data_IF_147433417197
#
_entry.id   IF_147433417197
#
_cell.length_a   1.000
_cell.length_b   1.000
_cell.length_c   1.000
_cell.angle_alpha   90.00
_cell.angle_beta   90.00
_cell.angle_gamma   90.00
#
_symmetry.space_group_name_H-M   'P 1'
#
loop_
_entity.id
_entity.type
_entity.pdbx_description
1 polymer ?
#
# COMPACT_ATOMS: atom_id res chain seq x y z
N UNK A 1 -36.99 43.09 9.86
CA UNK A 1 -35.59 42.46 10.26
C UNK A 1 -35.53 41.72 9.17
N UNK A 2 -35.59 41.94 7.72
CA UNK A 2 -35.98 41.12 6.81
C UNK A 2 -35.37 41.63 5.45
N UNK A 3 -33.77 42.16 5.29
CA UNK A 3 -32.94 42.23 4.44
C UNK A 3 -31.82 42.61 4.70
N UNK A 4 -31.52 41.34 5.45
CA UNK A 4 -29.82 40.54 5.07
C UNK A 4 -30.16 39.00 5.44
N UNK A 5 -30.61 38.45 3.88
CA UNK A 5 -30.23 37.53 3.46
C UNK A 5 -30.57 37.28 1.70
N UNK A 6 -30.20 38.55 1.24
CA UNK A 6 -30.04 38.06 0.06
C UNK A 6 -28.74 38.30 -0.76
N UNK A 7 -28.17 37.16 -2.00
CA UNK A 7 -26.91 37.61 -2.65
C UNK A 7 -25.46 37.57 -1.88
N UNK A 8 -25.01 36.57 -1.54
CA UNK A 8 -23.74 36.10 -2.03
C UNK A 8 -23.57 34.66 -2.92
N UNK A 9 -24.35 34.81 -4.24
CA UNK A 9 -24.21 34.42 -5.19
C UNK A 9 -22.92 35.35 -6.07
N UNK A 10 -21.74 35.56 -5.64
CA UNK A 10 -20.78 36.12 -6.40
C UNK A 10 -20.72 35.69 -8.01
N UNK A 11 -20.56 37.01 -8.30
CA UNK A 11 -20.57 37.39 -9.92
C UNK A 11 -19.64 36.10 -10.36
N UNK A 12 -18.98 35.67 -9.86
CA UNK A 12 -17.43 34.97 -10.17
C UNK A 12 -17.97 33.84 -10.23
N UNK A 13 -18.93 33.35 -8.99
CA UNK A 13 -19.08 31.88 -9.02
C UNK A 13 -19.97 31.82 -10.30
N UNK A 14 -20.69 32.45 -10.54
CA UNK A 14 -22.12 32.90 -12.04
C UNK A 14 -21.24 32.59 -13.19
N UNK A 15 -20.10 33.65 -13.60
CA UNK A 15 -19.14 33.79 -14.18
C UNK A 15 -19.00 31.88 -14.64
N UNK A 16 -18.14 31.27 -13.65
CA UNK A 16 -17.43 30.07 -13.09
C UNK A 16 -18.50 29.08 -14.04
N UNK A 17 -19.80 29.07 -13.26
CA UNK A 17 -20.99 28.38 -13.63
C UNK A 17 -21.30 28.23 -15.24
N UNK A 18 -21.08 29.43 -15.55
CA UNK A 18 -21.63 30.05 -16.75
C UNK A 18 -20.37 29.22 -17.68
N UNK A 19 -19.08 29.44 -17.58
CA UNK A 19 -17.75 28.97 -18.25
C UNK A 19 -17.92 27.18 -18.39
N UNK A 20 -18.47 27.08 -17.15
CA UNK A 20 -18.47 25.34 -16.97
C UNK A 20 -20.25 24.76 -17.66
N UNK A 21 -21.01 25.16 -18.12
CA UNK A 21 -22.42 25.21 -18.77
C UNK A 21 -22.11 24.92 -20.19
N UNK A 22 -21.07 23.96 -20.42
CA UNK A 22 -20.94 23.13 -21.39
C UNK A 22 -22.24 22.23 -21.57
N UNK A 23 -22.85 21.80 -22.70
CA UNK A 23 -23.81 20.89 -22.49
C UNK A 23 -23.38 19.57 -22.43
N UNK A 24 -22.97 19.01 -21.15
CA UNK A 24 -22.86 17.86 -20.65
C UNK A 24 -23.50 16.14 -21.39
N UNK A 25 -22.97 15.77 -22.34
CA UNK A 25 -24.02 14.61 -22.96
C UNK A 25 -23.61 13.46 -22.10
N UNK A 26 -24.22 12.54 -21.84
CA UNK A 26 -23.34 11.25 -21.25
C UNK A 26 -22.82 10.10 -22.83
N UNK A 27 -21.54 9.91 -22.98
CA UNK A 27 -20.97 9.10 -24.02
C UNK A 27 -22.31 8.22 -24.14
N UNK A 28 -22.49 7.94 -25.61
CA UNK A 28 -23.25 6.98 -26.33
C UNK A 28 -23.05 5.56 -25.73
N UNK A 29 -21.67 4.81 -25.68
CA UNK A 29 -21.25 3.70 -25.14
C UNK A 29 -21.63 3.52 -23.21
N UNK A 30 -21.90 4.28 -22.96
CA UNK A 30 -22.17 4.34 -21.66
C UNK A 30 -23.46 4.18 -21.53
N UNK A 31 -24.55 4.67 -22.19
CA UNK A 31 -25.58 4.23 -22.35
C UNK A 31 -26.35 3.11 -22.06
N UNK A 32 -25.55 1.65 -22.48
CA UNK A 32 -25.50 0.79 -22.41
C UNK A 32 -25.51 0.24 -20.95
N UNK A 33 -24.79 1.06 -19.86
CA UNK A 33 -24.91 0.51 -18.29
C UNK A 33 -26.17 1.14 -17.89
N UNK A 34 -26.59 2.02 -18.61
CA UNK A 34 -28.34 2.23 -17.42
C UNK A 34 -29.35 1.51 -18.35
N UNK A 35 -29.43 0.61 -19.63
CA UNK A 35 -30.40 0.21 -19.97
C UNK A 35 -30.42 -1.48 -19.24
N UNK A 36 -28.83 -1.50 -19.13
CA UNK A 36 -28.89 -3.03 -17.80
C UNK A 36 -30.22 -2.82 -16.58
N UNK A 37 -30.19 -1.81 -16.13
CA UNK A 37 -30.83 -1.24 -14.72
C UNK A 37 -32.01 -0.87 -15.35
N UNK A 38 -32.41 -0.78 -16.59
CA UNK A 38 -33.56 0.12 -17.17
C UNK A 38 -34.89 -0.11 -16.19
N UNK A 39 -35.27 -1.14 -15.59
CA UNK A 39 -36.47 -1.80 -14.83
C UNK A 39 -35.99 -1.44 -13.51
N UNK A 40 -34.65 -1.23 -12.92
CA UNK A 40 -34.67 -0.23 -11.54
C UNK A 40 -34.58 1.17 -11.40
N UNK A 41 -35.99 1.53 -11.51
CA UNK A 41 -35.96 3.52 -11.35
C UNK A 41 -34.79 4.35 -11.04
N UNK A 42 -34.63 3.56 -9.52
CA UNK A 42 -34.02 4.33 -8.44
C UNK A 42 -32.41 4.15 -8.74
N UNK A 43 -31.89 3.00 -9.17
CA UNK A 43 -30.83 2.02 -9.87
C UNK A 43 -30.65 3.15 -10.89
N UNK A 44 -31.47 3.12 -11.99
CA UNK A 44 -30.91 4.00 -13.08
C UNK A 44 -30.78 5.20 -12.69
N UNK A 45 -31.09 5.87 -12.05
CA UNK A 45 -31.55 7.27 -11.75
C UNK A 45 -30.31 7.32 -10.76
N UNK A 46 -29.63 6.76 -10.32
CA UNK A 46 -28.18 7.13 -9.13
C UNK A 46 -27.28 6.87 -10.39
N UNK A 47 -27.39 5.74 -11.52
CA UNK A 47 -26.03 5.99 -12.11
C UNK A 47 -26.13 6.79 -13.18
N UNK A 48 -27.39 7.57 -13.86
CA UNK A 48 -27.73 8.11 -14.78
C UNK A 48 -26.87 10.06 -14.24
N UNK A 49 -27.35 10.07 -12.99
CA UNK A 49 -26.59 11.45 -12.40
C UNK A 49 -24.86 11.14 -12.46
N UNK A 50 -24.56 9.52 -11.96
CA UNK A 50 -23.44 9.49 -11.81
C UNK A 50 -22.07 9.52 -13.07
N UNK A 51 -22.96 8.93 -13.73
CA UNK A 51 -22.31 9.10 -15.26
C UNK A 51 -22.44 10.30 -16.09
N UNK A 52 -23.15 11.01 -16.06
CA UNK A 52 -23.04 12.33 -16.08
C UNK A 52 -22.06 13.18 -15.58
N UNK A 53 -21.88 13.24 -14.60
CA UNK A 53 -21.16 13.53 -13.77
C UNK A 53 -19.44 13.17 -14.18
N UNK A 54 -19.36 11.88 -14.53
CA UNK A 54 -18.40 11.38 -15.05
C UNK A 54 -17.65 11.70 -16.61
N UNK A 55 -18.55 12.38 -17.12
CA UNK A 55 -18.45 12.57 -18.63
C UNK A 55 -18.10 14.06 -18.64
N UNK A 56 -18.16 15.16 -17.37
CA UNK A 56 -17.89 16.26 -17.72
C UNK A 56 -16.32 16.60 -17.82
N UNK A 57 -16.45 17.37 -18.25
CA UNK A 57 -14.51 17.88 -18.19
C UNK A 57 -13.70 18.09 -17.15
N UNK A 58 -14.56 19.22 -16.72
CA UNK A 58 -14.04 19.07 -14.74
C UNK A 58 -14.26 18.06 -14.05
N UNK A 59 -14.59 16.64 -14.51
CA UNK A 59 -14.77 15.66 -13.46
C UNK A 59 -13.72 15.73 -12.35
N UNK A 60 -14.30 15.86 -10.90
CA UNK A 60 -13.99 15.44 -9.26
C UNK A 60 -13.90 14.40 -9.04
N UNK A 61 -12.49 13.20 -9.57
CA UNK A 61 -12.18 11.96 -9.04
C UNK A 61 -12.79 11.68 -7.73
N UNK A 62 -12.16 12.71 -6.89
CA UNK A 62 -12.02 12.46 -5.10
C UNK A 62 -13.88 12.11 -4.60
N UNK A 63 -14.91 12.73 -5.39
CA UNK A 63 -15.91 12.44 -5.39
C UNK A 63 -16.51 11.08 -5.67
N UNK A 64 -16.03 11.54 -6.96
CA UNK A 64 -16.60 10.21 -8.01
C UNK A 64 -16.03 8.79 -7.55
N UNK A 65 -14.83 8.19 -7.50
CA UNK A 65 -14.40 7.04 -6.94
C UNK A 65 -15.00 6.71 -5.92
N UNK A 66 -15.68 7.23 -4.63
CA UNK A 66 -16.35 6.59 -4.08
C UNK A 66 -17.57 6.08 -4.37
N UNK A 67 -18.70 7.48 -5.22
CA UNK A 67 -19.38 7.37 -5.72
C UNK A 67 -19.72 5.89 -6.62
N UNK A 68 -18.34 5.69 -7.21
CA UNK A 68 -18.72 4.63 -8.65
C UNK A 68 -18.31 3.20 -7.88
N UNK A 69 -16.93 3.31 -6.77
CA UNK A 69 -16.92 2.11 -5.93
C UNK A 69 -18.42 1.83 -5.51
N UNK A 70 -19.71 2.54 -4.62
CA UNK A 70 -20.16 2.49 -3.48
C UNK A 70 -21.74 1.62 -4.81
N UNK A 71 -21.28 1.99 -5.78
CA UNK A 71 -22.38 1.54 -6.82
C UNK A 71 -21.80 0.61 -7.40
N UNK A 72 -20.81 0.01 -8.21
CA UNK A 72 -20.76 -1.19 -8.97
C UNK A 72 -20.18 -2.44 -7.51
N UNK A 73 -20.46 -1.77 -6.54
CA UNK A 73 -20.10 -3.08 -5.46
C UNK A 73 -21.47 -3.41 -5.14
N UNK A 74 -22.22 -3.06 -4.90
CA UNK A 74 -24.03 -2.68 -4.09
C UNK A 74 -24.76 -3.68 -5.94
N UNK A 75 -24.39 -3.18 -6.82
CA UNK A 75 -24.90 -3.39 -7.85
C UNK A 75 -24.48 -4.79 -8.66
N UNK A 76 -23.38 -5.13 -8.42
CA UNK A 76 -22.63 -6.15 -9.08
C UNK A 76 -23.28 -7.24 -9.31
N UNK A 77 -25.19 -7.84 -9.07
CA UNK A 77 -25.46 -9.04 -9.12
C UNK A 77 -26.51 -8.88 -10.38
N UNK A 78 -26.67 -7.62 -10.38
CA UNK A 78 -27.54 -7.18 -11.82
C UNK A 78 -27.05 -7.28 -13.29
N UNK A 79 -25.64 -6.74 -13.22
CA UNK A 79 -25.08 -6.86 -14.82
C UNK A 79 -24.16 -8.91 -14.39
N UNK A 80 -23.76 -9.40 -13.32
CA UNK A 80 -23.55 -10.69 -13.92
C UNK A 80 -24.18 -11.13 -14.25
N UNK A 81 -25.98 -11.00 -14.01
CA UNK A 81 -26.81 -12.00 -14.47
C UNK A 81 -27.26 -11.50 -16.02
N UNK A 82 -27.17 -10.27 -16.57
CA UNK A 82 -27.59 -9.96 -17.66
C UNK A 82 -27.14 -10.12 -18.74
N UNK A 83 -27.43 -10.43 -19.95
CA UNK A 83 -26.42 -10.89 -21.26
C UNK A 83 -25.73 -9.78 -21.64
N UNK A 84 -26.12 -8.36 -21.80
CA UNK A 84 -24.57 -7.75 -22.08
C UNK A 84 -23.84 -7.64 -20.29
N UNK A 85 -23.67 -8.53 -20.04
CA UNK A 85 -23.02 -8.19 -18.78
C UNK A 85 -21.22 -7.95 -19.00
N UNK A 86 -20.77 -8.59 -19.89
CA UNK A 86 -19.82 -8.49 -20.17
C UNK A 86 -18.96 -7.60 -20.66
N UNK A 87 -19.77 -6.88 -22.00
CA UNK A 87 -19.70 -5.40 -22.32
C UNK A 87 -19.98 -4.44 -21.16
N UNK A 88 -20.88 -4.74 -21.09
CA UNK A 88 -21.08 -3.86 -19.24
C UNK A 88 -19.65 -3.72 -18.02
N UNK A 89 -19.08 -4.60 -17.68
CA UNK A 89 -17.72 -4.97 -17.22
C UNK A 89 -16.64 -4.09 -18.09
N UNK A 90 -16.83 -4.15 -18.82
CA UNK A 90 -15.77 -3.58 -19.38
C UNK A 90 -15.56 -2.04 -19.78
N UNK A 91 -17.14 -1.49 -20.10
CA UNK A 91 -17.47 -0.46 -19.65
C UNK A 91 -17.11 0.26 -18.53
N UNK A 92 -17.40 -0.16 -17.40
CA UNK A 92 -17.06 -0.10 -15.82
C UNK A 92 -15.40 -0.12 -15.86
N UNK A 93 -14.76 -1.04 -15.88
CA UNK A 93 -13.46 -1.22 -16.29
C UNK A 93 -12.33 -0.35 -16.90
N UNK A 94 -13.11 0.20 -17.97
CA UNK A 94 -13.00 1.79 -18.86
C UNK A 94 -12.69 2.44 -17.78
N UNK A 95 -13.49 3.00 -17.38
CA UNK A 95 -14.18 3.98 -16.15
C UNK A 95 -12.88 3.96 -15.00
N UNK A 96 -12.74 2.65 -14.49
CA UNK A 96 -11.78 3.12 -13.57
C UNK A 96 -10.28 3.06 -14.13
N UNK A 97 -10.20 2.73 -15.32
CA UNK A 97 -8.77 3.03 -15.89
C UNK A 97 -8.27 4.30 -16.44
N UNK A 98 -9.38 4.89 -16.71
CA UNK A 98 -9.59 6.14 -17.30
C UNK A 98 -9.55 7.23 -15.87
N UNK A 99 -10.03 6.70 -14.80
CA UNK A 99 -10.26 7.57 -13.14
C UNK A 99 -8.17 7.67 -12.91
N UNK A 100 -7.65 6.10 -13.03
CA UNK A 100 -6.32 5.53 -12.50
C UNK A 100 -5.52 6.42 -13.73
N UNK A 101 -5.60 7.07 -14.48
CA UNK A 101 -4.49 7.65 -15.43
C UNK A 101 -4.89 9.56 -15.18
N UNK A 102 -6.45 9.23 -15.09
CA UNK A 102 -6.50 11.19 -14.64
C UNK A 102 -6.22 11.38 -13.02
N UNK A 103 -6.17 10.47 -12.41
CA UNK A 103 -5.07 10.25 -11.07
C UNK A 103 -3.74 10.15 -10.49
N UNK A 104 -3.19 9.69 -11.85
CA UNK A 104 -1.53 9.90 -11.79
C UNK A 104 -0.34 10.41 -10.92
N UNK A 105 -0.97 11.79 -10.57
CA UNK A 105 0.12 12.57 -9.95
C UNK A 105 -0.72 12.60 -8.57
N UNK A 106 -1.75 12.03 -7.99
CA UNK A 106 -2.66 11.81 -6.66
C UNK A 106 -2.40 10.47 -5.99
N UNK A 107 -1.39 10.43 -5.72
CA UNK A 107 -0.66 9.02 -5.04
C UNK A 107 -1.72 8.26 -4.16
N UNK A 108 -2.84 9.21 -3.13
CA UNK A 108 -3.91 8.48 -2.45
C UNK A 108 -5.34 8.32 -3.06
N UNK A 109 -5.67 9.11 -4.02
CA UNK A 109 -6.48 8.90 -4.67
C UNK A 109 -6.56 7.60 -6.07
N UNK A 110 -5.17 7.71 -6.28
CA UNK A 110 -4.91 6.95 -7.62
C UNK A 110 -4.79 5.31 -6.66
N UNK A 111 -4.26 5.27 -5.22
CA UNK A 111 -4.27 3.76 -4.43
C UNK A 111 -5.82 3.84 -4.33
N UNK A 112 -6.54 4.82 -3.87
CA UNK A 112 -7.87 4.28 -3.72
C UNK A 112 -8.62 3.85 -5.29
N UNK A 113 -8.23 4.65 -5.99
CA UNK A 113 -9.20 4.32 -7.42
C UNK A 113 -8.42 2.72 -7.60
N UNK A 114 -6.71 1.86 -7.35
CA UNK A 114 -6.72 0.50 -7.82
C UNK A 114 -7.65 -0.21 -6.81
N UNK A 115 -7.92 -0.04 -5.40
CA UNK A 115 -8.52 -0.44 -4.61
C UNK A 115 -10.00 -0.88 -4.92
N UNK A 116 -10.65 0.60 -5.61
CA UNK A 116 -11.78 0.09 -5.77
C UNK A 116 -12.39 -0.64 -7.10
N UNK A 117 -11.09 -0.65 -7.79
CA UNK A 117 -10.86 -1.34 -9.23
C UNK A 117 -11.27 -2.85 -8.98
N UNK A 118 -10.13 -3.56 -8.20
CA UNK A 118 -9.94 -4.44 -7.33
C UNK A 118 -11.04 -5.21 -6.82
N UNK A 119 -11.34 -4.24 -6.18
CA UNK A 119 -12.28 -4.86 -4.76
C UNK A 119 -13.61 -5.47 -5.91
N UNK A 120 -13.80 -4.69 -6.90
CA UNK A 120 -14.94 -4.52 -7.40
C UNK A 120 -14.83 -5.96 -8.63
N UNK A 121 -14.18 -5.80 -9.29
CA UNK A 121 -13.64 -7.40 -10.05
C UNK A 121 -13.35 -8.22 -8.75
N UNK A 122 -12.97 -8.41 -7.56
CA UNK A 122 -12.88 -9.42 -6.89
C UNK A 122 -14.33 -10.21 -6.39
N UNK A 123 -15.06 -9.12 -6.27
CA UNK A 123 -16.45 -9.13 -6.04
C UNK A 123 -16.95 -9.48 -7.72
N UNK A 124 -16.92 -9.24 -8.37
CA UNK A 124 -17.63 -9.58 -9.61
C UNK A 124 -17.30 -11.38 -9.88
N UNK A 125 -16.37 -11.20 -9.85
CA UNK A 125 -15.64 -13.13 -9.91
C UNK A 125 -15.81 -14.27 -9.22
N UNK A 126 -16.29 -13.30 -7.66
CA UNK A 126 -16.93 -14.02 -6.38
C UNK A 126 -18.27 -14.57 -6.79
N UNK A 127 -18.68 -13.87 -8.01
CA UNK A 127 -19.98 -14.48 -8.09
C UNK A 127 -20.72 -15.18 -9.10
N UNK A 128 -19.58 -15.30 -9.99
CA UNK A 128 -19.37 -16.20 -11.04
C UNK A 128 -19.65 -17.58 -10.96
N UNK A 129 -20.70 -18.33 -11.99
CA UNK A 129 -20.14 -19.44 -11.71
C UNK A 129 -19.22 -19.70 -13.12
N UNK A 130 -18.82 -21.40 -13.56
CA UNK A 130 -18.28 -21.49 -14.59
C UNK A 130 -18.72 -20.71 -15.72
N UNK A 131 -19.91 -21.41 -15.77
CA UNK A 131 -20.83 -20.66 -16.89
C UNK A 131 -20.35 -19.16 -17.54
N UNK A 132 -21.01 -18.29 -16.28
CA UNK A 132 -20.74 -17.27 -16.03
C UNK A 132 -18.93 -16.73 -16.61
N UNK A 133 -17.94 -17.53 -16.38
CA UNK A 133 -16.35 -17.48 -15.86
C UNK A 133 -16.23 -17.32 -17.56
N UNK A 134 -16.77 -18.71 -18.26
CA UNK A 134 -16.21 -18.34 -20.04
C UNK A 134 -17.03 -17.14 -20.66
N UNK A 135 -18.69 -16.78 -20.10
CA UNK A 135 -19.21 -15.62 -20.50
C UNK A 135 -18.59 -14.31 -20.80
N UNK A 136 -17.80 -14.04 -19.49
CA UNK A 136 -17.04 -12.92 -19.01
C UNK A 136 -15.48 -13.37 -19.33
N UNK A 137 -14.95 -14.18 -20.46
CA UNK A 137 -13.54 -14.29 -20.52
C UNK A 137 -12.87 -13.47 -21.28
N UNK A 138 -13.73 -12.63 -22.17
CA UNK A 138 -13.14 -11.62 -23.48
C UNK A 138 -13.11 -10.35 -22.45
N UNK A 139 -13.81 -9.42 -21.56
CA UNK A 139 -13.74 -8.30 -21.27
C UNK A 139 -12.89 -9.04 -19.70
N UNK A 140 -12.66 -9.93 -19.40
CA UNK A 140 -11.83 -10.27 -18.07
C UNK A 140 -10.20 -10.05 -18.70
N UNK A 141 -10.05 -10.92 -19.83
CA UNK A 141 -8.77 -11.16 -20.57
C UNK A 141 -8.32 -9.26 -21.00
N UNK A 142 -9.35 -8.60 -21.42
CA UNK A 142 -8.83 -7.82 -22.41
C UNK A 142 -8.95 -6.62 -21.10
N UNK A 143 -9.30 -7.01 -19.85
CA UNK A 143 -9.06 -5.73 -18.64
C UNK A 143 -7.77 -6.45 -18.11
N UNK A 144 -7.24 -7.50 -17.99
CA UNK A 144 -5.70 -7.96 -17.68
C UNK A 144 -4.85 -7.37 -18.59
N UNK A 145 -5.22 -7.56 -19.93
CA UNK A 145 -3.94 -6.88 -20.94
C UNK A 145 -3.80 -5.30 -20.68
N UNK A 146 -5.36 -4.88 -20.55
CA UNK A 146 -4.91 -3.22 -20.38
C UNK A 146 -4.40 -2.79 -19.64
N UNK A 147 -4.53 -4.04 -17.87
CA UNK A 147 -3.60 -3.16 -16.77
C UNK A 147 -2.08 -3.92 -17.60
N UNK A 148 -2.04 -4.62 -17.95
CA UNK A 148 -0.31 -4.74 -18.14
C UNK A 148 0.45 -3.22 -19.24
N UNK A 149 -0.40 -2.77 -19.60
CA UNK A 149 -0.57 -2.02 -20.63
C UNK A 149 -0.05 -0.75 -20.08
N UNK A 150 -0.32 -0.45 -19.28
CA UNK A 150 -0.10 0.54 -18.00
C UNK A 150 1.25 0.94 -17.31
N UNK A 151 1.91 -0.48 -17.50
CA UNK A 151 3.49 -0.64 -17.07
C UNK A 151 4.16 -0.23 -18.26
N UNK A 152 4.00 1.04 -18.15
CA UNK A 152 4.42 1.86 -19.13
C UNK A 152 6.14 2.31 -19.22
N UNK A 153 6.64 1.90 -17.50
CA UNK A 153 7.81 2.45 -17.06
C UNK A 153 8.03 3.79 -16.24
N UNK A 154 7.66 4.56 -16.87
CA UNK A 154 6.72 5.82 -16.48
C UNK A 154 6.01 6.65 -15.30
N UNK A 155 4.80 6.02 -15.66
CA UNK A 155 3.77 5.81 -14.59
C UNK A 155 3.88 5.31 -13.36
N UNK A 156 3.75 6.31 -12.62
CA UNK A 156 3.34 5.55 -10.87
C UNK A 156 2.36 4.62 -10.97
N UNK A 157 1.08 4.27 -11.52
CA UNK A 157 0.02 3.38 -11.70
C UNK A 157 0.67 1.71 -11.39
N UNK A 158 1.27 1.21 -12.27
CA UNK A 158 2.07 -0.16 -12.05
C UNK A 158 2.37 0.08 -10.59
N UNK A 159 3.37 1.00 -10.15
CA UNK A 159 4.03 0.46 -8.73
C UNK A 159 3.11 0.54 -7.85
N UNK A 160 1.80 1.45 -7.93
CA UNK A 160 0.91 1.49 -7.05
C UNK A 160 0.20 0.40 -7.03
N UNK A 161 -0.20 -0.38 -8.12
CA UNK A 161 -1.03 -1.70 -8.20
C UNK A 161 -0.41 -3.34 -7.61
N UNK A 162 1.28 -2.78 -7.54
CA UNK A 162 2.59 -3.43 -7.26
C UNK A 162 2.38 -3.80 -5.62
N UNK A 163 2.45 -2.16 -4.96
CA UNK A 163 2.50 -2.32 -3.70
C UNK A 163 1.20 -1.89 -2.68
N UNK A 164 -0.06 -1.90 -3.57
CA UNK A 164 -1.45 -1.88 -2.50
C UNK A 164 -1.71 -2.27 -1.95
N UNK A 165 -2.51 -2.02 -0.72
CA UNK A 165 -3.32 -3.33 0.47
C UNK A 165 -4.22 -4.53 0.17
N UNK A 166 -4.68 -4.38 -1.52
CA UNK A 166 -5.30 -5.80 -2.32
C UNK A 166 -4.81 -5.92 -3.00
N UNK A 167 -3.77 -6.98 -2.98
CA UNK A 167 -2.74 -7.79 -4.03
C UNK A 167 -3.84 -8.62 -5.13
N UNK A 168 -3.13 -8.23 -5.88
CA UNK A 168 -4.07 -8.80 -7.45
C UNK A 168 -3.78 -9.98 -7.04
N UNK A 169 -2.69 -10.68 -6.47
CA UNK A 169 -2.63 -12.05 -6.14
C UNK A 169 -4.06 -12.94 -5.41
N UNK A 170 -4.61 -11.95 -4.84
CA UNK A 170 -6.22 -12.68 -4.40
C UNK A 170 -7.26 -12.79 -5.21
N UNK A 171 -7.25 -12.03 -6.47
CA UNK A 171 -8.25 -12.06 -7.31
C UNK A 171 -7.69 -13.05 -8.49
N UNK A 172 -6.05 -13.34 -8.60
CA UNK A 172 -5.86 -14.26 -8.97
C UNK A 172 -5.59 -15.89 -8.95
N UNK A 173 -6.09 -15.94 -7.21
CA UNK A 173 -5.92 -17.06 -6.71
C UNK A 173 -7.80 -17.13 -6.53
N UNK A 174 -8.50 -16.59 -7.45
CA UNK A 174 -9.55 -16.78 -7.10
C UNK A 174 -9.77 -17.21 -8.40
N UNK A 175 -9.38 -16.94 -9.45
CA UNK A 175 -9.65 -17.34 -10.55
C UNK A 175 -9.10 -18.81 -10.91
N UNK A 176 -7.70 -18.79 -10.30
CA UNK A 176 -6.99 -19.88 -10.54
C UNK A 176 -7.96 -21.60 -9.77
N UNK A 177 -8.53 -20.51 -8.57
CA UNK A 177 -9.95 -21.73 -8.46
C UNK A 177 -10.90 -22.33 -9.17
N UNK A 178 -10.92 -21.78 -10.36
CA UNK A 178 -12.05 -22.13 -11.16
C UNK A 178 -11.41 -23.23 -12.43
N UNK A 179 -10.20 -23.50 -12.23
CA UNK A 179 -9.21 -24.52 -12.75
C UNK A 179 -10.02 -25.97 -12.25
N UNK A 180 -10.16 -25.71 -10.68
CA UNK A 180 -10.50 -26.80 -10.22
C UNK A 180 -11.26 -27.56 -10.43
N UNK A 181 -12.25 -26.85 -10.76
CA UNK A 181 -13.51 -26.65 -11.04
C UNK A 181 -14.09 -27.32 -12.07
N UNK A 182 -13.06 -27.56 -13.40
CA UNK A 182 -13.79 -27.71 -14.44
C UNK A 182 -13.75 -26.83 -15.81
N UNK A 183 -12.91 -25.37 -15.01
CA UNK A 183 -12.97 -24.93 -16.37
C UNK A 183 -11.21 -24.57 -17.16
N UNK A 184 -11.10 -25.58 -17.59
CA UNK A 184 -9.19 -25.80 -17.98
C UNK A 184 -9.13 -25.01 -19.19
N UNK A 185 -10.84 -24.66 -19.97
CA UNK A 185 -10.72 -24.11 -21.40
C UNK A 185 -10.70 -22.55 -21.56
N UNK A 186 -10.52 -21.99 -20.28
CA UNK A 186 -10.54 -20.77 -19.65
C UNK A 186 -8.99 -20.26 -19.97
N UNK A 187 -9.22 -19.05 -20.56
CA UNK A 187 -7.39 -18.71 -20.98
C UNK A 187 -6.88 -17.68 -20.00
N UNK A 188 -6.04 -18.57 -19.27
CA UNK A 188 -5.41 -17.37 -17.73
C UNK A 188 -4.75 -16.64 -18.58
N UNK A 189 -3.95 -17.21 -19.54
CA UNK A 189 -2.87 -16.18 -20.40
C UNK A 189 -2.07 -14.91 -19.88
N UNK A 190 -3.50 -13.96 -19.73
CA UNK A 190 -3.63 -12.37 -19.44
C UNK A 190 -3.52 -12.37 -18.31
N UNK A 191 -4.00 -13.15 -17.30
CA UNK A 191 -4.19 -13.26 -15.76
C UNK A 191 -2.29 -13.41 -15.43
N UNK A 192 -1.81 -14.67 -15.81
CA UNK A 192 -0.48 -15.24 -15.74
C UNK A 192 0.16 -13.93 -15.85
N UNK A 193 0.01 -13.17 -17.40
CA UNK A 193 1.32 -12.21 -17.97
C UNK A 193 0.84 -10.57 -16.97
N UNK A 194 0.03 -10.70 -16.65
CA UNK A 194 -0.23 -9.40 -15.52
C UNK A 194 0.53 -9.87 -14.25
N UNK A 195 0.22 -10.98 -13.71
CA UNK A 195 1.15 -11.37 -12.91
C UNK A 195 2.53 -11.50 -12.37
N UNK A 196 2.94 -11.82 -13.68
CA UNK A 196 4.35 -11.63 -13.54
C UNK A 196 5.21 -10.38 -13.62
N UNK A 197 4.41 -9.48 -14.26
CA UNK A 197 4.75 -8.20 -14.81
C UNK A 197 4.80 -7.39 -13.36
N UNK A 198 3.52 -7.37 -12.35
CA UNK A 198 3.76 -7.07 -10.87
C UNK A 198 4.73 -7.39 -10.68
N UNK A 199 5.10 -8.96 -10.42
CA UNK A 199 6.60 -9.65 -9.81
C UNK A 199 7.89 -8.87 -10.17
N UNK A 200 8.04 -9.42 -11.28
CA UNK A 200 9.22 -8.51 -12.06
C UNK A 200 9.60 -7.06 -11.76
N UNK A 201 8.52 -6.37 -11.14
CA UNK A 201 8.22 -4.48 -10.88
C UNK A 201 8.81 -5.10 -9.34
N UNK A 202 8.17 -5.84 -8.66
CA UNK A 202 8.51 -6.10 -7.30
C UNK A 202 10.11 -6.28 -7.05
N UNK A 203 10.21 -7.39 -7.63
CA UNK A 203 12.05 -7.87 -7.43
C UNK A 203 12.57 -6.95 -7.79
N UNK A 204 12.30 -6.20 -9.00
CA UNK A 204 13.30 -4.69 -9.85
C UNK A 204 13.36 -3.92 -8.35
N UNK A 205 12.22 -3.49 -7.80
CA UNK A 205 12.25 -2.38 -6.77
C UNK A 205 12.70 -3.21 -5.61
N UNK A 206 12.39 -3.94 -4.96
CA UNK A 206 13.75 -4.33 -4.06
C UNK A 206 15.35 -4.58 -4.40
N UNK A 207 15.37 -4.89 -5.66
CA UNK A 207 17.42 -5.10 -6.22
C UNK A 207 17.40 -3.86 -6.01
N UNK A 208 17.28 -2.70 -6.35
CA UNK A 208 17.49 -1.41 -6.48
C UNK A 208 16.97 -0.14 -5.16
N UNK A 209 16.60 -0.80 -4.28
CA UNK A 209 16.84 -0.92 -2.91
C UNK A 209 18.12 -1.73 -1.60
N UNK A 210 19.14 -0.68 -0.86
CA UNK A 210 20.02 -1.55 -0.37
C UNK A 210 19.91 -2.83 0.09
N UNK A 211 20.55 -3.28 -0.41
CA UNK A 211 21.34 -5.41 0.21
C UNK A 211 20.50 -4.95 2.15
N UNK A 212 19.88 -5.71 2.93
CA UNK A 212 19.46 -5.21 4.35
C UNK A 212 20.27 -6.00 4.99
N UNK A 213 21.20 -6.55 4.75
CA UNK A 213 22.34 -7.64 5.75
C UNK A 213 23.41 -6.23 5.26
N UNK A 214 24.16 -6.52 4.01
CA UNK A 214 25.47 -5.35 4.15
C UNK A 214 24.57 -3.69 4.79
N UNK A 215 23.84 -3.47 4.24
CA UNK A 215 23.50 -2.12 4.88
C UNK A 215 23.63 -2.18 6.52
N UNK A 216 22.81 -3.43 7.06
CA UNK A 216 22.33 -3.56 8.62
C UNK A 216 24.47 -3.63 9.44
N UNK A 217 25.17 -4.58 8.73
CA UNK A 217 26.40 -4.38 9.65
C UNK A 217 26.91 -3.17 9.41
N UNK A 218 27.03 -2.52 8.44
CA UNK A 218 27.92 -1.38 8.38
C UNK A 218 27.86 -0.41 8.98
N UNK A 219 25.88 -0.04 9.64
CA UNK A 219 25.75 0.80 9.74
C UNK A 219 25.55 0.52 11.71
N UNK A 220 25.86 -1.03 11.72
CA UNK A 220 25.97 -1.35 13.71
C UNK A 220 27.43 -1.17 14.43
N UNK A 221 28.30 -1.15 13.29
CA UNK A 221 29.76 -0.89 14.01
C UNK A 221 30.21 -2.10 14.49
N UNK A 222 30.36 -1.83 16.35
CA UNK A 222 30.89 -2.33 17.50
C UNK A 222 29.58 -3.45 18.13
N UNK A 223 28.38 -2.85 17.64
CA UNK A 223 27.13 -3.73 17.97
C UNK A 223 26.91 -4.90 17.60
N UNK A 224 27.84 -5.32 16.36
CA UNK A 224 27.34 -6.82 15.49
C UNK A 224 28.44 -7.73 15.43
N UNK A 225 29.26 -7.33 16.52
CA UNK A 225 30.91 -7.86 16.53
C UNK A 225 30.66 -9.60 16.44
N UNK A 226 29.77 -9.95 17.62
CA UNK A 226 29.03 -11.49 17.61
C UNK A 226 28.02 -11.80 16.79
N UNK A 227 27.46 -11.07 15.68
CA UNK A 227 25.79 -11.20 15.23
C UNK A 227 26.31 -12.57 13.87
N UNK A 228 25.47 -13.57 14.98
CA UNK A 228 25.18 -14.34 14.35
C UNK A 228 24.21 -15.02 13.30
N UNK A 229 22.90 -14.06 13.18
CA UNK A 229 21.67 -14.17 12.67
C UNK A 229 21.34 -13.34 11.29
N UNK A 230 22.54 -13.54 10.18
CA UNK A 230 22.85 -13.26 8.95
C UNK A 230 21.58 -13.97 7.93
N UNK A 231 21.07 -15.61 8.81
CA UNK A 231 19.76 -15.86 8.10
C UNK A 231 18.51 -15.65 8.30
N UNK A 232 18.70 -14.15 9.25
CA UNK A 232 17.69 -13.42 9.68
C UNK A 232 17.08 -12.37 8.01
N UNK A 233 18.18 -11.89 7.30
CA UNK A 233 17.77 -11.21 6.76
C UNK A 233 17.70 -12.21 4.99
N UNK A 234 18.26 -13.24 5.29
CA UNK A 234 18.42 -14.29 4.26
C UNK A 234 16.86 -14.18 2.82
N UNK A 235 15.55 -14.08 3.39
CA UNK A 235 14.96 -13.88 2.84
C UNK A 235 14.52 -12.67 1.78
N UNK A 236 15.03 -11.46 2.36
CA UNK A 236 14.40 -10.39 1.72
C UNK A 236 15.98 -9.60 1.09
N UNK A 237 17.22 -10.59 1.13
CA UNK A 237 17.96 -9.97 0.79
C UNK A 237 18.31 -10.11 -1.31
N UNK A 238 19.36 -9.28 -1.90
CA UNK A 238 19.42 -9.53 -2.74
C UNK A 238 19.68 -10.61 -3.46
N UNK A 239 20.32 -11.62 -3.36
CA UNK A 239 20.28 -13.35 -3.58
C UNK A 239 18.87 -14.06 -3.84
N UNK A 240 18.13 -13.97 -2.32
CA UNK A 240 16.62 -14.26 -2.98
C UNK A 240 15.92 -13.54 -3.98
N UNK A 241 16.02 -12.12 -4.04
CA UNK A 241 15.13 -11.21 -5.36
C UNK A 241 15.42 -11.76 -6.76
N UNK A 242 17.15 -11.79 -6.76
CA UNK A 242 17.72 -12.20 -7.91
C UNK A 242 16.96 -13.75 -8.31
N UNK A 243 17.10 -15.05 -7.26
CA UNK A 243 16.13 -15.88 -7.30
C UNK A 243 15.24 -16.13 -8.07
N UNK A 244 14.31 -15.31 -7.39
CA UNK A 244 12.52 -14.74 -7.28
C UNK A 244 12.56 -14.41 -8.85
N UNK A 245 13.67 -13.58 -9.07
CA UNK A 245 13.06 -12.47 -10.57
C UNK A 245 13.52 -13.52 -11.83
N UNK A 246 14.42 -14.12 -11.35
CA UNK A 246 15.10 -15.46 -12.68
C UNK A 246 13.84 -16.37 -12.25
N UNK A 247 13.22 -16.92 -11.61
CA UNK A 247 11.76 -18.18 -11.04
C UNK A 247 11.15 -17.18 -12.07
N UNK A 248 10.73 -15.73 -12.03
CA UNK A 248 9.58 -15.48 -12.59
C UNK A 248 9.64 -15.37 -14.28
N UNK A 249 11.24 -15.03 -14.75
CA UNK A 249 11.45 -14.62 -16.20
C UNK A 249 11.25 -16.54 -16.76
N UNK A 250 11.72 -17.41 -15.92
CA UNK A 250 11.96 -18.59 -16.68
C UNK A 250 10.56 -19.25 -16.76
N UNK A 251 9.19 -19.06 -16.62
CA UNK A 251 8.01 -19.44 -16.05
C UNK A 251 7.67 -18.53 -17.69
N UNK A 252 7.06 -19.73 -18.47
CA UNK A 252 6.10 -20.43 -19.57
C UNK A 252 4.92 -20.14 -19.63
N UNK A 253 4.48 -19.03 -19.73
CA UNK A 253 2.84 -18.94 -19.89
C UNK A 253 2.05 -18.99 -20.70
N UNK A 254 2.77 -19.10 -21.57
CA UNK A 254 2.42 -19.59 -23.22
C UNK A 254 1.94 -21.13 -23.21
N UNK A 255 2.92 -22.25 -23.13
CA UNK A 255 2.68 -23.66 -22.86
C UNK A 255 1.46 -23.51 -21.61
N UNK A 256 1.59 -23.57 -20.40
CA UNK A 256 0.78 -24.00 -19.50
C UNK A 256 0.51 -22.76 -18.75
N UNK A 257 -0.77 -22.11 -18.98
CA UNK A 257 -1.04 -21.21 -18.35
C UNK A 257 -1.65 -21.22 -17.06
N UNK A 258 -2.08 -22.48 -16.56
CA UNK A 258 -2.59 -22.45 -15.17
C UNK A 258 -1.65 -23.07 -14.44
N UNK A 259 -0.78 -23.92 -14.96
CA UNK A 259 0.57 -23.98 -14.02
C UNK A 259 1.28 -22.97 -13.95
N UNK A 260 2.13 -22.12 -15.22
CA UNK A 260 2.63 -20.96 -15.11
C UNK A 260 1.94 -19.77 -13.84
N UNK A 261 0.27 -19.94 -13.88
CA UNK A 261 0.27 -18.98 -12.96
C UNK A 261 0.28 -19.63 -11.49
N UNK A 262 0.00 -20.84 -11.29
CA UNK A 262 0.37 -21.39 -10.06
C UNK A 262 1.63 -21.21 -9.51
N UNK A 263 2.71 -21.73 -10.09
CA UNK A 263 3.84 -21.19 -10.05
C UNK A 263 4.48 -19.82 -9.79
N UNK A 264 3.73 -18.60 -10.14
CA UNK A 264 3.85 -17.26 -9.84
C UNK A 264 2.95 -17.17 -8.77
N UNK A 265 2.24 -17.51 -8.37
CA UNK A 265 1.31 -17.30 -7.35
C UNK A 265 2.23 -17.67 -6.00
N UNK A 266 2.82 -19.06 -6.02
CA UNK A 266 3.71 -19.43 -5.14
C UNK A 266 5.05 -18.42 -4.19
N UNK A 267 5.56 -17.10 -5.55
CA UNK A 267 6.51 -16.41 -5.03
C UNK A 267 5.84 -15.36 -4.41
N UNK A 268 6.76 -14.91 -3.61
CA UNK A 268 6.08 -13.52 -2.48
C UNK A 268 6.22 -12.54 -3.04
N UNK A 269 4.73 -11.70 -3.21
CA UNK A 269 4.43 -10.78 -3.38
C UNK A 269 5.25 -9.63 -2.73
N UNK A 270 4.51 -8.08 -3.06
CA UNK A 270 4.91 -7.05 -2.32
C UNK A 270 4.23 -7.36 -0.39
N UNK A 271 3.38 -7.66 -0.35
CA UNK A 271 2.88 -7.83 0.78
C UNK A 271 3.66 -8.66 1.53
N UNK A 272 4.04 -9.62 1.06
CA UNK A 272 4.71 -11.20 1.82
C UNK A 272 6.41 -10.51 1.96
N UNK A 273 6.84 -9.54 1.72
CA UNK A 273 8.25 -9.12 1.48
C UNK A 273 7.93 -7.78 2.71
N UNK A 274 7.03 -7.20 2.78
CA UNK A 274 6.28 -6.19 3.76
C UNK A 274 6.61 -6.92 5.10
N UNK A 275 5.57 -8.25 5.03
CA UNK A 275 6.05 -8.43 6.45
C UNK A 275 7.12 -9.26 6.66
N UNK A 276 8.05 -9.83 5.48
CA UNK A 276 9.36 -10.40 6.16
C UNK A 276 10.09 -9.29 7.01
N UNK A 277 10.27 -7.52 6.33
CA UNK A 277 10.91 -6.42 6.65
C UNK A 277 10.46 -6.71 8.34
N UNK A 278 9.20 -6.68 8.79
CA UNK A 278 8.13 -6.42 9.91
C UNK A 278 8.96 -7.52 11.11
N UNK A 279 8.85 -8.35 10.38
CA UNK A 279 9.22 -9.61 11.57
C UNK A 279 10.81 -9.61 11.92
N UNK A 280 11.79 -8.88 11.35
CA UNK A 280 12.87 -8.71 11.74
C UNK A 280 13.13 -7.70 12.95
N UNK A 281 13.05 -7.11 13.42
CA UNK A 281 13.04 -6.37 14.58
C UNK A 281 12.32 -7.22 15.88
N UNK A 282 11.76 -7.63 15.70
CA UNK A 282 11.18 -8.62 16.53
C UNK A 282 12.15 -10.09 16.71
N UNK A 283 12.20 -10.63 15.62
CA UNK A 283 13.46 -11.50 15.69
C UNK A 283 15.02 -11.28 16.41
N UNK A 284 14.92 -9.81 15.97
CA UNK A 284 16.49 -9.17 16.74
C UNK A 284 16.36 -8.95 17.99
N UNK A 285 15.10 -9.01 18.39
CA UNK A 285 15.14 -9.22 19.88
C UNK A 285 14.71 -10.24 20.59
N UNK A 286 14.64 -11.23 20.18
CA UNK A 286 14.32 -12.46 20.48
C UNK A 286 15.67 -13.69 20.04
N UNK A 287 16.78 -13.13 19.39
CA UNK A 287 17.49 -13.76 19.06
C UNK A 287 18.75 -13.64 20.37
N UNK A 288 18.66 -12.31 20.88
CA UNK A 288 19.44 -12.00 21.67
C UNK A 288 19.03 -12.58 23.60
N UNK A 289 17.47 -13.59 23.38
CA UNK A 289 17.08 -14.03 24.41
C UNK A 289 17.15 -15.57 24.52
N UNK A 290 17.96 -16.17 23.45
CA UNK A 290 18.54 -17.56 23.67
C UNK A 290 20.32 -17.52 23.97
N UNK A 291 20.35 -16.35 23.73
CA UNK A 291 21.63 -16.23 24.31
C UNK A 291 22.00 -15.74 25.39
N UNK A 292 20.65 -15.10 26.05
CA UNK A 292 20.84 -14.58 27.30
C UNK A 292 20.74 -15.53 28.37
N UNK A 293 20.20 -16.84 28.20
CA UNK A 293 19.89 -18.24 28.48
C UNK A 293 21.24 -18.46 29.08
N UNK A 294 22.21 -18.63 28.62
CA UNK A 294 23.66 -18.81 28.78
C UNK A 294 24.41 -17.74 29.18
N UNK A 295 24.15 -16.26 29.13
CA UNK A 295 24.79 -15.01 29.40
C UNK A 295 24.73 -14.41 30.30
N UNK A 296 23.48 -15.16 31.39
CA UNK A 296 23.38 -14.73 32.85
C UNK A 296 23.78 -14.30 33.91
N UNK A 297 24.73 -15.14 33.71
CA UNK A 297 26.40 -15.56 34.81
C UNK A 297 26.93 -14.36 34.56
N UNK A 298 26.95 -13.49 33.96
CA UNK A 298 28.19 -12.64 34.00
C UNK A 298 27.77 -10.64 34.17
N UNK A 299 26.19 -10.44 34.34
CA UNK A 299 25.68 -8.91 34.63
C UNK A 299 25.82 -7.78 33.44
N UNK A 300 26.24 -8.49 32.21
CA UNK A 300 26.32 -7.48 31.00
C UNK A 300 25.15 -6.47 30.81
N UNK A 301 24.66 -5.27 30.27
CA UNK A 301 23.37 -5.18 29.72
C UNK A 301 23.17 -5.34 28.27
N UNK A 302 23.04 -6.57 27.99
CA UNK A 302 23.10 -7.35 26.75
C UNK A 302 21.52 -6.86 26.10
N UNK A 303 20.25 -6.67 27.04
CA UNK A 303 19.18 -5.91 26.51
C UNK A 303 19.38 -4.32 25.85
N UNK A 304 20.67 -3.97 25.98
CA UNK A 304 20.97 -2.47 25.07
C UNK A 304 20.88 -2.64 23.84
N UNK A 305 21.83 -3.81 23.83
CA UNK A 305 22.12 -4.09 22.27
C UNK A 305 21.43 -4.53 21.41
N UNK A 306 20.54 -5.60 22.12
CA UNK A 306 19.12 -5.84 21.07
C UNK A 306 18.56 -5.00 19.94
N UNK A 307 18.01 -3.93 21.78
CA UNK A 307 17.28 -2.81 21.45
C UNK A 307 17.96 -1.61 20.75
N UNK A 308 19.40 -2.07 20.44
CA UNK A 308 19.72 -0.37 19.58
C UNK A 308 19.66 -1.20 17.99
N UNK A 309 19.97 -2.76 18.13
CA UNK A 309 19.94 -3.13 17.27
C UNK A 309 18.54 -2.89 15.76
N UNK A 310 17.78 -3.79 17.05
CA UNK A 310 16.15 -3.50 16.47
C UNK A 310 15.82 -1.90 16.55
N UNK A 311 16.17 -0.93 17.04
CA UNK A 311 15.84 0.33 16.88
C UNK A 311 16.58 0.80 14.90
N UNK A 312 17.31 0.36 15.28
CA UNK A 312 18.24 0.68 13.74
C UNK A 312 17.72 0.03 12.31
N UNK A 313 17.13 -1.25 12.63
CA UNK A 313 15.96 -1.84 11.70
C UNK A 313 15.01 -0.75 11.43
N UNK A 314 14.47 -0.65 12.30
CA UNK A 314 12.99 -0.06 12.18
C UNK A 314 13.12 1.34 11.63
N UNK A 315 14.38 1.97 12.30
CA UNK A 315 14.71 3.24 11.34
C UNK A 315 14.78 3.02 9.91
N UNK A 316 15.65 1.55 9.34
CA UNK A 316 15.71 1.42 7.73
C UNK A 316 14.05 0.89 7.36
N UNK A 317 13.27 0.65 7.93
CA UNK A 317 12.04 0.60 7.84
C UNK A 317 11.28 1.63 7.12
N UNK A 318 11.31 2.79 8.22
CA UNK A 318 10.89 3.87 8.15
C UNK A 318 11.45 4.88 6.84
N UNK A 319 12.28 4.72 6.17
CA UNK A 319 13.32 5.05 5.37
C UNK A 319 13.08 4.75 4.22
N UNK A 320 13.01 3.43 3.76
CA UNK A 320 12.70 2.50 2.64
C UNK A 320 10.83 3.09 2.11
N UNK A 321 10.62 3.63 0.83
CA UNK A 321 9.63 3.66 0.76
C UNK A 321 8.59 3.02 0.61
N UNK A 322 8.97 1.43 0.04
CA UNK A 322 7.94 0.66 -0.41
C UNK A 322 7.21 0.05 0.91
N UNK A 323 7.78 0.40 1.86
CA UNK A 323 7.56 -0.41 3.51
C UNK A 323 6.35 0.71 4.01
N UNK A 324 6.04 1.57 3.47
CA UNK A 324 4.71 2.75 3.67
C UNK A 324 3.64 1.93 4.49
N UNK A 325 3.51 0.82 3.82
CA UNK A 325 2.26 0.14 4.72
C UNK A 325 2.30 -0.28 6.01
N UNK A 326 3.43 -0.34 6.73
CA UNK A 326 3.70 -0.52 8.19
C UNK A 326 4.06 0.72 8.90
N UNK A 327 5.02 1.51 7.63
CA UNK A 327 5.62 2.88 8.96
C UNK A 327 4.43 3.42 10.01
N UNK A 328 3.27 3.33 9.91
CA UNK A 328 2.69 3.84 10.74
C UNK A 328 2.82 2.87 12.34
N UNK A 329 2.79 1.92 12.33
CA UNK A 329 3.01 0.57 13.06
C UNK A 329 4.70 0.60 13.46
N UNK A 330 5.81 0.55 12.41
CA UNK A 330 6.63 1.13 12.83
C UNK A 330 7.02 2.46 13.54
N UNK A 331 6.32 3.32 13.43
CA UNK A 331 6.74 4.57 14.40
C UNK A 331 6.22 4.81 15.59
N UNK A 332 5.25 3.74 15.59
CA UNK A 332 4.67 3.39 16.98
C UNK A 332 5.44 1.93 17.34
N UNK A 333 6.60 1.02 17.41
CA UNK A 333 6.96 0.58 17.92
C UNK A 333 8.27 1.27 18.04
N UNK A 334 9.61 2.50 16.91
CA UNK A 334 10.45 2.94 17.60
C UNK A 334 9.76 3.42 18.57
N UNK A 335 8.99 3.89 19.18
CA UNK A 335 8.76 4.95 20.33
C UNK A 335 8.44 4.10 21.47
N UNK A 336 8.27 2.82 21.60
CA UNK A 336 8.43 1.75 22.46
C UNK A 336 9.71 1.53 23.00
N UNK A 337 10.81 1.06 21.96
CA UNK A 337 12.33 0.96 22.07
C UNK A 337 12.57 1.77 22.52
N UNK A 338 12.50 3.16 22.10
CA UNK A 338 12.78 4.84 22.81
C UNK A 338 12.67 4.77 24.31
N UNK A 339 11.47 4.59 24.23
CA UNK A 339 11.02 4.17 25.99
C UNK A 339 11.77 3.26 26.57
N UNK A 340 12.10 1.87 26.59
CA UNK A 340 12.43 0.82 27.20
C UNK A 340 14.01 1.30 27.19
N UNK A 341 14.47 2.09 26.35
CA UNK A 341 16.18 2.26 25.84
C UNK A 341 16.16 3.46 27.67
N UNK A 342 15.22 4.44 27.60
CA UNK A 342 15.45 5.87 28.65
C UNK A 342 15.22 4.50 30.18
N UNK A 343 14.93 3.93 29.82
CA UNK A 343 14.42 2.98 31.51
C UNK A 343 15.93 2.39 31.85
N UNK A 344 16.67 1.88 30.77
CA UNK A 344 17.86 1.20 30.54
C UNK A 344 19.21 1.81 31.03
N UNK A 345 19.22 3.16 30.09
CA UNK A 345 20.60 3.59 30.23
C UNK A 345 20.63 4.21 31.37
N UNK A 346 22.43 4.57 31.13
CA UNK A 346 22.60 5.25 32.74
C UNK A 346 22.99 6.43 32.48
N UNK A 347 23.25 7.51 33.37
CA UNK A 347 22.95 9.06 33.45
C UNK A 347 24.08 9.72 32.26
N UNK A 348 25.44 8.85 32.06
CA UNK A 348 26.60 9.06 31.40
C UNK A 348 26.11 8.90 29.50
N UNK A 349 25.17 8.49 29.79
CA UNK A 349 25.04 8.00 28.05
C UNK A 349 23.70 8.53 27.36
N UNK A 350 22.43 9.80 28.59
CA UNK A 350 21.68 9.56 28.10
C UNK A 350 21.49 10.92 27.22
N UNK A 351 22.63 11.81 26.97
CA UNK A 351 22.39 12.73 25.70
C UNK A 351 22.63 12.66 24.69
N UNK A 352 23.90 11.57 24.30
CA UNK A 352 24.39 11.58 22.89
C UNK A 352 22.83 10.57 22.32
N UNK A 353 22.08 9.82 23.47
CA UNK A 353 20.95 8.79 23.01
C UNK A 353 20.00 9.69 22.60
N UNK A 354 19.78 10.97 23.57
CA UNK A 354 18.24 11.76 23.33
C UNK A 354 18.71 12.37 21.86
N UNK A 355 19.73 12.95 21.51
CA UNK A 355 20.59 13.70 20.35
C UNK A 355 19.84 12.63 18.77
N UNK A 356 20.61 11.71 19.17
CA UNK A 356 20.43 10.64 18.47
C UNK A 356 18.69 10.35 18.13
N UNK A 357 17.90 10.32 18.83
CA UNK A 357 16.50 9.75 19.20
C UNK A 357 15.56 10.63 18.52
N UNK A 358 16.06 12.41 18.67
CA UNK A 358 15.51 13.79 18.06
C UNK A 358 16.16 13.85 16.59
N UNK A 359 16.96 13.38 16.27
CA UNK A 359 17.55 13.76 15.08
C UNK A 359 16.39 12.63 13.87
N UNK A 360 16.29 11.33 14.06
CA UNK A 360 15.60 10.62 13.77
C UNK A 360 14.13 11.09 13.63
N UNK A 361 13.87 11.57 15.04
CA UNK A 361 12.01 12.07 14.77
C UNK A 361 12.23 12.78 13.43
N UNK A 362 13.13 14.43 13.25
CA UNK A 362 13.02 15.34 12.99
C UNK A 362 12.77 15.19 11.63
N UNK A 363 13.39 14.36 11.20
CA UNK A 363 13.49 13.22 9.29
C UNK A 363 11.91 12.60 9.32
N UNK A 364 10.99 12.26 10.04
CA UNK A 364 9.90 11.61 10.24
C UNK A 364 8.54 12.87 10.56
N UNK A 365 8.75 14.00 11.12
CA UNK A 365 7.75 14.82 11.41
C UNK A 365 7.12 15.52 10.57
N UNK A 366 7.86 15.58 9.04
CA UNK A 366 7.22 15.88 7.67
C UNK A 366 6.09 15.33 7.55
N UNK A 367 6.27 13.94 7.31
CA UNK A 367 5.56 12.31 6.64
C UNK A 367 4.48 12.14 8.07
N UNK A 368 5.22 12.22 9.24
CA UNK A 368 4.53 11.61 10.64
C UNK A 368 4.19 12.79 11.67
N UNK A 369 3.62 13.98 11.43
CA UNK A 369 3.67 14.44 12.70
C UNK A 369 3.22 14.67 13.72
N UNK A 370 1.45 13.83 13.96
CA UNK A 370 1.24 13.57 15.37
C UNK A 370 1.87 12.54 15.54
N UNK A 371 2.20 11.59 15.24
CA UNK A 371 2.74 9.85 15.67
C UNK A 371 4.07 10.85 16.15
N UNK A 372 5.17 11.33 15.14
CA UNK A 372 6.43 12.00 15.93
C UNK A 372 6.24 13.06 17.17
N UNK A 373 5.06 13.84 17.01
CA UNK A 373 4.85 14.54 18.54
C UNK A 373 4.21 14.02 19.51
N UNK A 374 4.19 12.58 19.47
CA UNK A 374 3.33 11.67 20.89
C UNK A 374 4.21 10.99 20.71
N UNK A 375 5.84 10.49 20.24
CA UNK A 375 7.00 10.36 20.96
C UNK A 375 7.69 11.29 21.63
N UNK A 376 7.73 12.35 21.02
CA UNK A 376 8.39 13.38 22.09
C UNK A 376 7.73 13.15 23.50
N UNK A 377 6.74 13.42 23.68
CA UNK A 377 5.60 13.78 24.85
C UNK A 377 6.18 12.19 25.67
N UNK A 378 6.08 10.84 25.01
CA UNK A 378 6.27 9.90 25.69
C UNK A 378 7.78 9.74 26.35
N UNK A 379 8.82 10.18 25.21
CA UNK A 379 9.66 10.60 25.54
C UNK A 379 10.36 11.65 26.79
N UNK A 380 9.66 12.25 27.09
CA UNK A 380 9.56 13.93 28.27
C UNK A 380 8.88 12.98 29.01
N UNK A 381 8.12 12.26 28.91
CA UNK A 381 7.44 11.44 30.05
C UNK A 381 7.92 10.81 31.01
N UNK A 382 8.86 10.00 30.28
CA UNK A 382 9.71 8.83 30.69
C UNK A 382 10.92 9.77 31.21
N UNK A 383 11.83 10.71 30.93
CA UNK A 383 13.26 11.43 31.09
C UNK A 383 12.36 12.05 32.16
N UNK A 384 11.23 12.53 33.23
CA UNK A 384 10.81 13.26 34.03
C UNK A 384 10.65 12.15 35.51
N UNK A 385 9.80 11.20 35.11
CA UNK A 385 9.92 10.09 35.89
C UNK A 385 11.24 9.32 36.26
N UNK A 386 12.34 9.66 35.71
CA UNK A 386 13.60 10.02 36.08
C UNK A 386 14.22 10.25 37.44
N UNK A 387 13.62 11.47 37.29
CA UNK A 387 13.74 12.70 38.53
C UNK A 387 15.62 13.00 38.04
N UNK A 388 15.89 13.05 36.77
CA UNK A 388 17.57 13.28 36.89
C UNK A 388 17.26 15.13 36.26
N UNK A 389 18.00 15.65 36.93
CA UNK A 389 17.87 16.94 36.57
C UNK A 389 18.78 17.11 35.06
N UNK A 390 19.86 16.60 34.74
CA UNK A 390 20.73 16.67 33.83
C UNK A 390 19.89 16.03 32.34
N UNK A 391 19.12 14.82 32.86
CA UNK A 391 18.03 14.04 31.81
C UNK A 391 17.45 15.15 31.45
N UNK A 392 16.46 15.93 32.66
CA UNK A 392 15.45 16.74 32.14
C UNK A 392 15.71 17.98 31.17
N UNK A 393 17.12 18.67 31.41
CA UNK A 393 17.96 19.54 30.77
C UNK A 393 18.24 19.01 29.12
N UNK A 394 18.80 17.83 29.60
CA UNK A 394 19.27 17.16 27.56
C UNK A 394 17.84 17.31 26.92
N UNK A 395 16.57 16.80 27.61
CA UNK A 395 15.80 16.87 26.72
C UNK A 395 14.70 17.95 26.34
N UNK A 396 15.17 19.30 27.63
CA UNK A 396 14.57 19.79 26.88
C UNK A 396 15.13 21.00 26.03
N UNK A 397 16.74 20.68 25.64
CA UNK A 397 17.57 21.01 24.67
C UNK A 397 17.02 20.55 23.22
N UNK A 398 16.91 19.24 23.41
CA UNK A 398 16.41 18.48 22.00
C UNK A 398 15.13 19.04 21.96
N UNK A 399 14.15 19.23 22.42
CA UNK A 399 12.67 19.40 22.35
C UNK A 399 12.70 21.04 21.92
N UNK A 400 13.47 21.89 22.19
CA UNK A 400 13.20 23.50 21.80
C UNK A 400 14.06 23.61 20.83
N UNK A 401 15.06 22.51 20.44
CA UNK A 401 15.89 22.67 18.60
C UNK A 401 14.70 21.68 17.80
N UNK A 402 14.30 20.72 18.31
CA UNK A 402 13.10 20.24 17.46
C UNK A 402 12.23 21.20 16.48
N UNK A 403 11.74 22.43 17.31
CA UNK A 403 11.47 23.62 17.06
C UNK A 403 9.61 23.39 17.10
N UNK A 404 8.86 24.16 16.19
CA UNK A 404 7.56 23.91 16.84
C UNK A 404 6.74 23.35 15.36
N UNK A 405 5.99 22.22 15.11
CA UNK A 405 5.44 21.89 14.21
C UNK A 405 3.96 22.39 13.86
N UNK A 406 3.37 22.68 12.88
CA UNK A 406 2.56 22.79 12.09
C UNK A 406 1.40 22.08 11.99
N UNK A 407 0.43 21.22 13.17
CA UNK A 407 -0.12 20.24 12.72
C UNK A 407 -0.99 20.36 11.99
#
# INVERSE_FOLDING_TARGET
MDKILKDIESDALAANLLETAEEVEINSELLLLLDVVSRYKGLHNTLKSLLYEICHPYRNWNILVPQLRSFVLKNSNYYVRHEKGPEAFTLFAGLFIDAMVDCGKNSKLLSQTIESQVAWVAKMVGLFSVDDLFRYQSALNDYFDRLVELDDGESSIMMHIVQGQHPMKKLAVSLLAFAEKGADAFDYRPMAKLMQAILKRNYNYWLNEDDPLPWFLDHCGELCEDFHSGKLFSAISHTSMEKNINAVKSIDAEKEPVEALRDILDLPAHVDIVRLYKEIPTRLAEADEEELGKAREQGLPLNRFAENQKLLFLFRIMDTKGLYLIHEETLREINRSLVQLIRLQKFEEIEEFLLTAFQLLRVNVRKYPHTSLQCIQVIGGEVFKRKNGRMVEAFLWQAVRFGFQYA
#
